data_IF_777539350403
#
_entry.id   IF_777539350403
#
_cell.length_a   1.000
_cell.length_b   1.000
_cell.length_c   1.000
_cell.angle_alpha   90.00
_cell.angle_beta   90.00
_cell.angle_gamma   90.00
#
_symmetry.space_group_name_H-M   'P 1'
#
loop_
_entity.id
_entity.type
_entity.pdbx_description
1 polymer ?
#
# COMPACT_ATOMS: atom_id res chain seq x y z
N UNK A 1 7.47 -6.33 -11.19
CA UNK A 1 7.74 -5.50 -10.43
C UNK A 1 8.16 -5.44 -9.05
N UNK A 2 9.18 -5.08 -8.51
CA UNK A 2 9.51 -5.04 -6.92
C UNK A 2 10.42 -3.97 -6.63
N UNK A 3 9.86 -3.91 -5.75
CA UNK A 3 11.25 -2.55 -4.78
C UNK A 3 12.13 -3.14 -3.93
N UNK A 4 13.18 -2.66 -3.58
CA UNK A 4 14.23 -3.75 -2.41
C UNK A 4 13.14 -4.25 -1.18
N UNK A 5 13.17 -4.76 -0.86
CA UNK A 5 13.03 -5.25 0.59
C UNK A 5 13.58 -4.08 1.95
N UNK A 6 15.05 -3.43 1.58
CA UNK A 6 15.96 -2.38 2.30
C UNK A 6 15.02 -1.14 2.06
N UNK A 7 13.97 -1.10 1.05
CA UNK A 7 14.10 0.88 0.56
C UNK A 7 13.22 0.84 1.63
N UNK A 8 13.16 2.28 2.00
CA UNK A 8 12.99 3.32 3.36
C UNK A 8 11.31 2.91 3.52
N UNK A 9 10.34 3.46 2.28
CA UNK A 9 9.02 3.48 2.61
C UNK A 9 8.09 1.95 2.72
N UNK A 10 9.03 0.62 2.77
CA UNK A 10 9.29 -0.41 2.61
C UNK A 10 9.26 -0.81 4.15
N UNK A 11 10.39 -0.30 4.94
CA UNK A 11 10.67 -0.65 6.06
C UNK A 11 9.84 0.38 7.32
N UNK A 12 9.14 1.63 6.69
CA UNK A 12 8.67 2.04 6.99
C UNK A 12 7.70 1.40 7.63
N UNK A 13 6.28 0.61 6.19
CA UNK A 13 5.68 -0.41 6.41
C UNK A 13 5.44 -1.57 7.71
N UNK A 14 7.32 -1.93 7.20
CA UNK A 14 7.23 -3.19 9.15
C UNK A 14 7.71 -2.29 9.83
N UNK A 15 7.96 -1.62 10.26
CA UNK A 15 8.23 -0.97 11.54
C UNK A 15 6.59 -0.65 11.95
N UNK A 16 5.66 -0.25 11.34
CA UNK A 16 4.19 -0.09 11.57
C UNK A 16 3.56 -1.76 11.84
N UNK A 17 4.30 -2.78 11.61
CA UNK A 17 3.48 -4.05 11.64
C UNK A 17 2.59 -4.81 10.64
N UNK A 18 2.97 -3.85 9.66
CA UNK A 18 2.38 -4.61 7.98
C UNK A 18 3.65 -5.70 7.70
N UNK A 19 2.88 -6.59 6.72
CA UNK A 19 3.47 -7.35 5.87
C UNK A 19 3.79 -7.35 4.52
N UNK A 20 4.78 -7.72 4.25
CA UNK A 20 4.96 -7.62 2.45
C UNK A 20 4.27 -8.56 2.04
N UNK A 21 3.75 -8.85 0.63
CA UNK A 21 3.60 -9.83 -0.65
C UNK A 21 2.94 -9.78 -1.87
N UNK A 22 3.75 -10.32 -2.23
CA UNK A 22 3.34 -10.14 -3.74
C UNK A 22 2.18 -10.06 -4.61
N UNK A 23 1.77 -9.75 -5.16
CA UNK A 23 0.70 -9.45 -6.05
C UNK A 23 0.03 -10.45 -6.75
N UNK A 24 -0.58 -11.24 -7.22
CA UNK A 24 -0.54 -11.88 -8.75
C UNK A 24 -1.56 -11.29 -9.38
N UNK A 25 -2.36 -10.11 -9.15
CA UNK A 25 -3.10 -9.27 -9.89
C UNK A 25 -2.35 -7.90 -10.62
N UNK A 26 -2.37 -8.23 -11.64
CA UNK A 26 -1.54 -6.96 -12.92
C UNK A 26 -2.27 -5.49 -12.02
N UNK A 27 -1.65 -4.44 -11.99
CA UNK A 27 -1.58 -2.74 -11.99
C UNK A 27 -1.07 -2.00 -13.36
N UNK A 28 -0.97 -0.70 -12.57
CA UNK A 28 -0.36 -0.17 -13.41
C UNK A 28 0.63 0.22 -13.04
N UNK A 29 1.33 -0.16 -12.01
CA UNK A 29 3.03 -0.31 -11.93
C UNK A 29 3.54 -1.95 -12.90
N UNK A 30 3.02 -2.71 -13.79
CA UNK A 30 3.58 -3.10 -15.03
C UNK A 30 4.02 -1.80 -16.03
N UNK A 31 3.35 -0.88 -16.09
CA UNK A 31 3.98 0.29 -16.44
C UNK A 31 5.03 1.29 -16.24
N UNK A 32 5.40 1.46 -14.76
CA UNK A 32 6.47 2.20 -14.44
C UNK A 32 7.60 1.48 -14.07
N UNK A 33 8.34 1.97 -14.75
CA UNK A 33 10.26 1.85 -15.01
C UNK A 33 11.19 1.82 -13.81
N UNK A 34 10.20 2.29 -12.74
CA UNK A 34 10.99 3.06 -11.60
C UNK A 34 10.40 2.37 -10.12
N UNK A 35 11.08 1.93 -9.07
CA UNK A 35 10.86 0.91 -8.32
C UNK A 35 9.06 2.02 -7.37
N UNK A 36 8.58 0.68 -7.25
CA UNK A 36 6.90 1.37 -6.98
C UNK A 36 6.44 0.30 -5.81
N UNK A 37 5.71 0.25 -4.76
CA UNK A 37 4.88 0.05 -4.10
C UNK A 37 3.38 -0.31 -4.41
N UNK A 38 2.61 -1.36 -4.00
CA UNK A 38 1.45 -1.35 -4.31
C UNK A 38 0.48 -1.49 -2.58
N UNK A 39 -0.09 -0.71 -2.25
CA UNK A 39 -0.57 -0.88 -0.62
C UNK A 39 -1.84 0.16 -1.01
N UNK A 40 -3.46 -0.41 -0.37
CA UNK A 40 -4.70 0.44 -0.46
C UNK A 40 -5.21 -0.28 0.31
N UNK A 41 -6.30 0.74 1.15
CA UNK A 41 -7.31 -0.02 1.81
C UNK A 41 -8.18 -1.09 1.21
N UNK A 42 -9.33 -1.72 1.92
CA UNK A 42 -9.93 -3.12 1.05
C UNK A 42 -9.18 -4.12 1.06
N UNK A 43 -10.01 -4.94 0.40
CA UNK A 43 -9.70 -6.41 0.03
C UNK A 43 -10.25 -6.84 -1.42
N UNK A 44 -9.20 -7.24 -2.06
CA UNK A 44 -9.43 -7.62 -3.50
C UNK A 44 -10.03 -8.56 -3.56
N UNK A 45 -10.79 -9.64 -2.63
CA UNK A 45 -11.77 -10.36 -2.92
C UNK A 45 -13.43 -9.80 -2.91
N UNK A 46 -13.71 -8.43 -2.77
CA UNK A 46 -14.64 -7.63 -3.23
C UNK A 46 -14.33 -6.99 -4.53
N UNK A 47 -13.58 -6.72 -5.24
CA UNK A 47 -13.54 -6.20 -6.52
C UNK A 47 -14.11 -7.15 -7.52
N UNK A 48 -14.61 -6.17 -8.07
CA UNK A 48 -15.86 -7.06 -9.43
C UNK A 48 -16.76 -7.91 -9.22
N UNK A 49 -16.95 -7.86 -7.50
CA UNK A 49 -18.36 -8.27 -7.32
C UNK A 49 -19.59 -7.54 -7.29
N UNK A 50 -20.42 -8.17 -7.28
CA UNK A 50 -21.90 -7.65 -6.51
C UNK A 50 -22.09 -7.02 -5.54
N UNK A 51 -22.75 -6.33 -5.33
CA UNK A 51 -22.59 -4.82 -3.93
C UNK A 51 -21.19 -4.93 -3.29
N UNK A 52 -20.43 -4.01 -4.21
CA UNK A 52 -18.44 -4.08 -3.76
C UNK A 52 -18.69 -2.78 -3.01
N UNK A 53 -18.43 -2.72 -1.82
CA UNK A 53 -17.83 -1.93 -1.10
C UNK A 53 -16.75 -1.72 -0.38
N UNK A 54 -16.53 -0.74 0.97
CA UNK A 54 -15.58 -0.58 1.44
C UNK A 54 -15.76 -0.22 2.76
N UNK A 55 -15.67 -0.64 3.94
CA UNK A 55 -15.92 0.13 5.29
C UNK A 55 -15.52 1.18 5.80
N UNK A 56 -15.93 1.78 6.60
CA UNK A 56 -15.26 3.80 6.69
C UNK A 56 -14.41 3.56 7.92
N UNK A 57 -14.12 2.72 8.32
CA UNK A 57 -13.20 2.30 9.54
C UNK A 57 -11.74 1.90 8.29
N UNK A 58 -12.02 0.91 7.52
CA UNK A 58 -10.61 0.94 6.27
C UNK A 58 -10.18 2.16 5.90
N UNK A 59 -10.96 3.00 5.11
CA UNK A 59 -10.77 4.31 5.01
C UNK A 59 -9.72 5.02 6.11
N UNK A 60 -10.30 4.78 7.53
CA UNK A 60 -9.91 5.62 8.35
C UNK A 60 -8.80 5.19 8.61
N UNK A 61 -8.42 3.66 8.42
CA UNK A 61 -7.22 3.22 9.16
C UNK A 61 -6.18 3.56 7.37
N UNK A 62 -6.96 2.96 6.30
CA UNK A 62 -6.18 3.43 5.48
C UNK A 62 -5.22 4.91 5.53
N UNK A 63 -5.87 5.99 5.71
CA UNK A 63 -5.81 7.55 6.06
C UNK A 63 -4.19 7.40 7.00
N UNK A 64 -4.90 6.77 8.14
CA UNK A 64 -3.89 6.84 9.29
C UNK A 64 -2.32 6.44 9.09
N UNK A 65 -2.77 5.24 8.29
CA UNK A 65 -1.79 4.36 7.94
C UNK A 65 -0.41 5.02 7.06
N UNK A 66 -1.04 5.95 5.70
CA UNK A 66 -0.71 6.26 4.64
C UNK A 66 -0.08 7.56 5.18
N UNK A 67 -0.07 8.34 6.23
CA UNK A 67 0.20 9.50 7.06
C UNK A 67 1.31 8.62 7.39
N UNK A 68 1.07 8.01 8.49
CA UNK A 68 2.85 6.91 9.46
C UNK A 68 3.59 6.76 8.85
N UNK A 69 2.85 6.19 7.15
CA UNK A 69 4.63 5.76 6.19
C UNK A 69 5.14 7.02 5.47
N UNK A 70 4.88 7.82 5.30
CA UNK A 70 5.02 8.96 4.59
C UNK A 70 5.71 9.69 5.59
N UNK A 71 4.86 9.80 6.59
CA UNK A 71 6.07 11.33 7.69
C UNK A 71 7.39 10.41 8.39
N UNK A 72 7.26 8.98 7.91
CA UNK A 72 8.66 8.43 8.01
C UNK A 72 9.71 8.38 7.28
N UNK A 73 9.98 8.61 6.16
CA UNK A 73 10.51 8.62 4.97
C UNK A 73 10.43 10.08 4.29
N UNK A 74 9.63 10.66 4.59
CA UNK A 74 9.49 12.50 4.07
C UNK A 74 9.70 13.49 4.64
N UNK A 75 10.94 14.03 4.45
CA UNK A 75 11.38 15.47 5.65
C UNK A 75 10.24 16.61 4.90
N UNK A 76 9.11 16.77 5.77
CA UNK A 76 8.79 18.50 5.24
C UNK A 76 9.63 19.61 5.88
N UNK A 77 10.09 20.22 4.58
CA UNK A 77 10.54 21.50 5.02
C UNK A 77 9.74 22.30 5.41
#
# INVERSE_FOLDING_TARGET
SSISKQHSIVQAGLKLGRTIYGSPTTSDQALMNFSSLKLGPGDSARSHTADEFIYINEIKEGIRLYAQMLSGVVSFK
#
